data_IF_107382432223
#
_entry.id   IF_107382432223
#
_cell.length_a   1.000
_cell.length_b   1.000
_cell.length_c   1.000
_cell.angle_alpha   90.00
_cell.angle_beta   90.00
_cell.angle_gamma   90.00
#
_symmetry.space_group_name_H-M   'P 1'
#
loop_
_entity.id
_entity.type
_entity.pdbx_description
1 polymer ?
#
# COMPACT_ATOMS: atom_id res chain seq x y z
N UNK A 1 5.07 -33.38 2.98
CA UNK A 1 5.39 -31.35 2.93
C UNK A 1 4.95 -31.29 2.07
N UNK A 2 3.39 -30.77 1.55
CA UNK A 2 3.47 -29.81 0.68
C UNK A 2 4.36 -28.87 0.38
N UNK A 3 4.59 -28.41 -1.31
CA UNK A 3 5.87 -27.31 -1.04
C UNK A 3 4.84 -25.68 -0.91
N UNK A 4 5.34 -24.76 0.04
CA UNK A 4 5.18 -24.14 0.64
C UNK A 4 4.22 -22.77 -0.50
N UNK A 5 2.78 -22.66 -0.26
CA UNK A 5 2.30 -21.89 -1.50
C UNK A 5 2.50 -20.37 -1.14
N UNK A 6 2.51 -19.95 -2.93
CA UNK A 6 2.57 -18.39 -2.73
C UNK A 6 1.56 -17.61 -2.11
N UNK A 7 2.08 -16.55 -1.18
CA UNK A 7 1.03 -15.84 -0.26
C UNK A 7 1.35 -14.63 -0.32
N UNK A 8 0.61 -13.66 -0.22
CA UNK A 8 0.30 -11.64 0.15
C UNK A 8 -0.31 -11.82 1.59
N UNK A 9 0.03 -10.40 1.85
CA UNK A 9 -0.21 -10.06 3.42
C UNK A 9 -0.22 -8.50 3.61
N UNK A 10 -1.03 -8.16 3.84
CA UNK A 10 -0.78 -6.88 4.24
C UNK A 10 -0.24 -6.95 5.80
N UNK A 11 0.80 -6.23 6.05
CA UNK A 11 1.44 -5.50 7.06
C UNK A 11 1.10 -4.53 7.90
N UNK A 12 0.83 -3.56 7.27
CA UNK A 12 0.16 -1.97 7.62
C UNK A 12 -1.20 -1.67 6.69
N UNK A 13 -2.42 -0.83 7.41
CA UNK A 13 -2.91 -0.66 6.42
C UNK A 13 -3.61 0.49 6.98
N UNK A 14 -3.38 1.20 7.64
CA UNK A 14 -2.84 2.52 7.84
C UNK A 14 -2.22 3.67 6.77
N UNK A 15 -3.02 5.02 6.72
CA UNK A 15 -2.19 5.92 5.84
C UNK A 15 -0.91 6.51 6.25
N UNK A 16 -0.28 7.70 6.18
CA UNK A 16 0.71 8.11 6.24
C UNK A 16 0.34 9.09 7.90
N UNK A 17 1.46 8.61 9.18
CA UNK A 17 1.28 8.80 10.52
C UNK A 17 0.82 7.44 11.34
N UNK A 18 0.22 6.47 10.61
CA UNK A 18 -0.68 5.28 11.59
C UNK A 18 -1.54 5.65 11.94
N UNK A 19 -2.38 4.95 12.79
CA UNK A 19 -3.10 5.36 14.13
C UNK A 19 -2.97 4.49 15.11
N UNK A 20 -2.83 5.15 16.50
CA UNK A 20 -2.71 6.16 16.55
C UNK A 20 -1.29 7.51 15.95
N UNK A 21 -2.04 8.43 15.14
CA UNK A 21 -0.88 9.56 14.48
C UNK A 21 -0.40 10.09 16.08
N UNK A 22 1.21 10.39 15.74
CA UNK A 22 1.56 10.64 17.27
C UNK A 22 1.40 12.06 17.25
N UNK A 23 1.01 13.18 16.51
CA UNK A 23 0.18 14.50 16.94
C UNK A 23 -1.14 14.84 16.53
N UNK A 24 -1.90 13.93 16.81
CA UNK A 24 -2.96 13.79 16.53
C UNK A 24 -4.22 13.41 17.42
N UNK A 25 -5.34 14.10 17.76
CA UNK A 25 -6.47 14.01 19.02
C UNK A 25 -7.80 13.39 18.84
N UNK A 26 -7.49 13.76 17.12
CA UNK A 26 -8.98 12.72 16.75
C UNK A 26 -9.66 11.48 17.79
N UNK A 27 -10.95 11.37 17.37
CA UNK A 27 -11.96 10.58 18.40
C UNK A 27 -10.61 8.99 17.92
N UNK A 28 -10.50 8.60 16.95
CA UNK A 28 -10.20 7.45 16.57
C UNK A 28 -8.80 7.45 17.58
N UNK A 29 -7.81 7.95 17.40
CA UNK A 29 -6.25 8.18 18.10
C UNK A 29 -6.92 8.36 19.73
N UNK A 30 -7.94 9.23 20.06
CA UNK A 30 -8.03 8.77 21.52
C UNK A 30 -8.26 7.22 22.17
N UNK A 31 -9.65 6.63 21.18
CA UNK A 31 -9.64 5.22 21.67
C UNK A 31 -8.60 4.35 21.23
N UNK A 32 -7.48 4.52 20.55
CA UNK A 32 -6.39 3.78 20.32
C UNK A 32 -5.58 4.04 22.27
N UNK A 33 -5.44 4.96 22.24
CA UNK A 33 -4.37 5.53 23.14
C UNK A 33 -5.18 4.68 24.41
N UNK A 34 -6.31 5.08 24.62
CA UNK A 34 -7.11 4.72 25.52
C UNK A 34 -7.35 2.62 25.71
N UNK A 35 -7.05 2.04 24.16
CA UNK A 35 -7.25 0.68 24.32
C UNK A 35 -8.61 0.27 23.84
N UNK A 36 -9.34 1.18 23.68
CA UNK A 36 -10.99 0.53 22.76
C UNK A 36 -10.84 0.22 21.53
N UNK A 37 -9.77 0.95 20.66
CA UNK A 37 -9.93 0.49 19.25
C UNK A 37 -7.94 0.03 19.38
N UNK A 38 -7.65 -1.17 18.36
CA UNK A 38 -6.65 -1.82 17.85
C UNK A 38 -5.55 -0.78 17.21
N UNK A 39 -4.40 -0.68 17.27
CA UNK A 39 -3.77 0.29 16.72
C UNK A 39 -3.22 0.00 15.06
N UNK A 40 -2.79 0.80 14.47
CA UNK A 40 -2.58 -0.09 12.97
C UNK A 40 -1.52 0.82 12.72
N UNK A 41 -0.32 0.05 11.76
CA UNK A 41 0.81 0.21 11.65
C UNK A 41 0.55 0.98 10.26
N UNK A 42 1.25 1.76 9.46
CA UNK A 42 1.05 2.45 7.93
C UNK A 42 1.36 0.94 6.74
N UNK A 43 0.93 2.10 6.10
CA UNK A 43 0.18 1.36 4.87
C UNK A 43 1.78 0.36 4.13
N UNK A 44 1.48 -0.99 4.55
CA UNK A 44 2.53 -1.46 3.82
C UNK A 44 1.92 -3.20 3.20
N UNK A 45 2.58 -3.87 2.62
CA UNK A 45 2.59 -4.89 1.96
C UNK A 45 3.36 -6.04 2.19
N UNK A 46 3.44 -7.52 1.89
CA UNK A 46 4.29 -8.36 1.66
C UNK A 46 4.07 -9.32 0.61
N UNK A 47 4.89 -10.41 -0.22
CA UNK A 47 4.06 -11.55 -0.62
C UNK A 47 5.66 -12.46 -0.77
N UNK A 48 5.14 -13.59 -0.86
CA UNK A 48 6.26 -14.63 -1.04
C UNK A 48 5.88 -15.72 -2.38
N UNK A 49 6.51 -15.93 -3.67
CA UNK A 49 6.07 -17.02 -4.19
C UNK A 49 6.56 -18.38 -3.78
N UNK A 50 7.50 -18.30 -2.48
CA UNK A 50 7.95 -20.22 -2.37
C UNK A 50 7.68 -20.00 -0.61
N UNK A 51 7.37 -18.98 0.12
CA UNK A 51 7.61 -18.73 1.57
C UNK A 51 9.18 -18.64 2.51
N UNK A 52 10.00 -18.39 1.66
CA UNK A 52 11.60 -18.00 1.85
C UNK A 52 11.84 -16.83 1.89
N UNK A 53 11.82 -16.42 0.34
CA UNK A 53 11.65 -15.23 -0.54
C UNK A 53 10.73 -14.35 -0.16
N UNK A 54 10.96 -12.83 0.15
CA UNK A 54 9.54 -12.12 0.65
C UNK A 54 10.18 -10.79 -0.05
N UNK A 55 9.23 -10.35 -0.71
CA UNK A 55 8.93 -9.16 -1.89
C UNK A 55 7.67 -8.23 -0.75
N UNK A 56 8.67 -7.01 -0.32
CA UNK A 56 7.98 -5.77 0.03
C UNK A 56 7.26 -5.33 -0.75
N UNK A 57 6.08 -4.69 -0.38
CA UNK A 57 5.29 -3.39 -1.42
C UNK A 57 5.12 -2.75 -0.30
N UNK A 58 5.81 -1.31 -0.88
CA UNK A 58 5.94 0.02 -0.17
C UNK A 58 7.32 -0.55 1.16
N UNK A 59 7.42 0.55 1.34
CA UNK A 59 8.45 0.55 2.72
C UNK A 59 8.19 1.71 3.64
N UNK A 60 6.84 1.42 4.12
CA UNK A 60 6.45 2.45 5.45
C UNK A 60 7.41 2.82 6.54
N UNK A 61 7.20 3.68 6.79
CA UNK A 61 8.27 3.95 8.32
C UNK A 61 8.14 3.34 9.19
N UNK A 62 6.89 2.26 9.57
CA UNK A 62 6.98 1.07 10.50
C UNK A 62 7.74 0.16 10.02
N UNK A 63 8.60 0.05 8.73
CA UNK A 63 9.07 -1.08 7.68
C UNK A 63 10.32 -2.19 8.88
N UNK A 64 10.68 -1.68 10.14
CA UNK A 64 11.35 -2.32 11.17
C UNK A 64 10.47 -3.20 11.66
N UNK A 65 9.19 -3.26 11.90
CA UNK A 65 8.30 -3.64 12.61
C UNK A 65 7.65 -4.65 11.62
N UNK A 66 7.32 -4.10 10.25
CA UNK A 66 6.98 -5.01 9.89
C UNK A 66 7.69 -6.23 9.12
N UNK A 67 9.16 -5.78 8.99
CA UNK A 67 10.10 -6.87 9.12
C UNK A 67 9.94 -8.31 9.55
N UNK A 68 9.33 -8.36 11.13
CA UNK A 68 9.43 -9.35 11.98
C UNK A 68 8.23 -10.01 12.09
N UNK A 69 7.46 -9.85 11.04
CA UNK A 69 6.15 -10.28 10.74
C UNK A 69 6.38 -11.29 9.63
N UNK A 70 7.40 -11.22 8.73
CA UNK A 70 7.64 -12.23 7.82
C UNK A 70 8.63 -13.23 8.44
N UNK A 71 9.62 -14.23 7.59
CA UNK A 71 10.27 -15.30 8.02
C UNK A 71 11.65 -14.93 8.94
N UNK A 72 11.60 -15.59 10.17
CA UNK A 72 12.74 -15.09 11.16
C UNK A 72 13.91 -15.05 10.19
N UNK A 73 14.68 -14.10 9.99
CA UNK A 73 15.96 -13.99 9.78
C UNK A 73 17.14 -15.04 10.16
N UNK A 74 18.15 -15.79 8.95
CA UNK A 74 18.86 -16.57 10.17
C UNK A 74 20.55 -16.29 9.75
N UNK A 75 20.63 -15.38 11.54
CA UNK A 75 21.75 -15.22 11.90
C UNK A 75 21.29 -13.60 11.46
N UNK A 76 22.22 -12.73 10.27
CA UNK A 76 22.06 -11.57 9.77
C UNK A 76 21.08 -11.19 8.37
N UNK A 77 21.14 -12.39 7.37
CA UNK A 77 20.36 -13.05 6.33
C UNK A 77 19.02 -12.25 6.47
N UNK A 78 18.62 -11.39 5.83
CA UNK A 78 16.80 -10.91 5.89
C UNK A 78 16.28 -12.11 4.84
N UNK A 79 15.39 -12.44 4.79
CA UNK A 79 14.46 -12.76 3.77
C UNK A 79 13.89 -11.60 2.77
N UNK A 80 14.37 -10.90 2.88
CA UNK A 80 14.15 -10.05 1.63
C UNK A 80 14.64 -9.81 0.39
N UNK A 81 13.83 -9.81 -0.32
CA UNK A 81 14.61 -10.16 -1.64
C UNK A 81 14.48 -8.81 -2.54
N UNK A 82 13.38 -8.38 -2.40
CA UNK A 82 13.51 -6.43 -2.64
C UNK A 82 12.14 -5.99 -2.36
N UNK A 83 12.15 -5.03 -3.04
CA UNK A 83 11.06 -3.62 -2.46
C UNK A 83 10.38 -3.25 -3.97
N UNK A 84 9.03 -3.38 -3.77
CA UNK A 84 8.35 -3.11 -5.17
C UNK A 84 7.46 -1.96 -4.80
N UNK A 85 7.66 -0.80 -5.39
CA UNK A 85 6.85 0.65 -5.03
C UNK A 85 5.78 0.82 -5.89
N UNK A 86 4.32 1.21 -5.07
CA UNK A 86 3.17 1.95 -5.73
C UNK A 86 3.39 3.32 -6.50
N UNK A 87 4.04 3.94 -5.81
CA UNK A 87 4.28 5.12 -5.93
C UNK A 87 5.92 5.77 -5.47
N UNK A 88 5.99 7.27 -4.84
CA UNK A 88 7.02 8.26 -4.33
C UNK A 88 6.93 8.42 -2.79
N UNK A 89 5.23 8.57 -2.60
CA UNK A 89 4.90 9.00 -1.32
C UNK A 89 5.78 8.60 0.08
N UNK A 90 5.92 9.88 1.22
CA UNK A 90 6.78 9.47 2.15
C UNK A 90 6.33 8.61 2.91
N UNK A 91 5.22 8.20 3.07
CA UNK A 91 4.61 6.94 3.71
C UNK A 91 4.77 5.23 2.83
N UNK A 92 5.06 5.52 1.84
CA UNK A 92 5.45 4.54 0.81
C UNK A 92 6.80 4.60 0.88
N UNK A 93 7.75 5.43 1.06
CA UNK A 93 9.61 5.29 1.10
C UNK A 93 10.52 5.43 1.86
N UNK A 94 9.96 6.40 2.88
CA UNK A 94 10.89 6.74 4.38
C UNK A 94 11.53 5.48 5.27
N UNK A 95 10.47 4.28 5.23
CA UNK A 95 11.43 2.98 5.28
C UNK A 95 12.77 2.56 4.97
N UNK A 96 12.49 2.72 3.41
CA UNK A 96 13.55 2.30 2.67
C UNK A 96 15.24 2.64 3.44
N UNK A 97 14.95 3.83 4.20
CA UNK A 97 16.40 4.17 4.33
C UNK A 97 16.49 3.37 6.16
N UNK A 98 15.58 2.68 6.64
CA UNK A 98 15.41 1.68 8.03
C UNK A 98 15.92 0.04 7.10
N UNK A 99 15.93 -0.04 5.86
CA UNK A 99 16.68 -1.62 5.52
C UNK A 99 18.37 -1.44 4.79
N UNK A 100 18.82 -0.13 5.35
CA UNK A 100 20.48 -0.02 5.65
C UNK A 100 20.94 -0.97 6.03
N UNK A 101 20.46 -1.55 7.13
CA UNK A 101 21.21 -3.10 7.68
C UNK A 101 20.92 -4.63 6.96
N UNK A 102 20.14 -4.51 5.87
CA UNK A 102 20.25 -5.42 5.17
C UNK A 102 21.46 -5.96 4.32
N UNK A 103 21.45 -7.28 3.70
CA UNK A 103 22.78 -6.99 2.81
C UNK A 103 22.42 -6.62 1.47
N UNK A 104 22.19 -7.01 0.47
CA UNK A 104 21.48 -6.86 -0.72
C UNK A 104 19.87 -6.88 -1.13
N UNK A 105 19.39 -6.05 -1.87
CA UNK A 105 17.93 -6.35 -2.04
C UNK A 105 17.60 -5.27 -3.40
N UNK A 106 16.84 -5.96 -4.57
CA UNK A 106 16.35 -5.34 -5.52
C UNK A 106 14.85 -4.16 -5.42
N UNK A 107 15.17 -3.10 -5.53
CA UNK A 107 14.23 -1.97 -6.04
C UNK A 107 13.87 -1.87 -7.23
N UNK A 108 12.20 -2.65 -7.13
CA UNK A 108 11.50 -2.42 -8.07
C UNK A 108 10.33 -1.59 -8.46
N UNK A 109 10.40 -0.34 -9.35
CA UNK A 109 9.79 1.24 -9.79
C UNK A 109 9.77 1.08 -10.76
N UNK A 110 8.13 2.05 -11.12
CA UNK A 110 8.18 2.58 -12.77
C UNK A 110 9.43 3.43 -12.82
N UNK A 111 9.78 4.21 -14.24
CA UNK A 111 10.70 5.12 -14.51
C UNK A 111 10.02 6.27 -14.09
N UNK A 112 9.27 6.94 -13.79
CA UNK A 112 8.86 7.81 -12.99
C UNK A 112 8.76 7.64 -11.62
N UNK A 113 8.79 6.93 -10.87
CA UNK A 113 9.28 6.60 -9.03
C UNK A 113 10.81 6.65 -9.14
N UNK A 114 11.38 5.85 -9.70
CA UNK A 114 12.87 5.86 -10.11
C UNK A 114 13.38 7.40 -10.02
N UNK A 115 12.57 8.07 -10.76
CA UNK A 115 12.83 9.75 -11.59
C UNK A 115 12.80 10.44 -10.34
N UNK A 116 11.94 10.61 -9.72
CA UNK A 116 11.24 11.38 -8.42
C UNK A 116 12.39 10.60 -7.24
N UNK A 117 12.56 9.71 -7.11
CA UNK A 117 13.47 9.34 -6.00
C UNK A 117 14.77 9.82 -6.12
N UNK A 118 15.44 9.78 -7.21
CA UNK A 118 16.84 9.99 -7.49
C UNK A 118 17.39 11.59 -7.75
N UNK A 119 16.02 11.93 -7.80
CA UNK A 119 16.27 13.61 -8.06
C UNK A 119 15.97 14.49 -6.91
N UNK A 120 14.56 13.98 -5.48
CA UNK A 120 14.39 14.42 -5.10
C UNK A 120 14.42 14.07 -3.33
N UNK A 121 14.44 12.77 -3.32
CA UNK A 121 14.69 12.01 -2.35
C UNK A 121 15.74 10.54 -2.73
N UNK A 122 17.12 10.98 -2.83
CA UNK A 122 18.01 10.09 -3.28
C UNK A 122 18.56 8.75 -2.67
N UNK A 123 17.58 8.09 -1.82
CA UNK A 123 17.54 6.95 -1.28
C UNK A 123 18.53 6.17 -1.64
N UNK A 124 18.48 5.63 -2.72
CA UNK A 124 19.72 4.56 -3.52
C UNK A 124 21.07 5.20 -2.73
N UNK A 125 21.13 6.24 -3.02
CA UNK A 125 22.55 7.07 -3.38
C UNK A 125 22.96 7.20 -1.69
N UNK A 126 21.95 7.33 -0.93
CA UNK A 126 22.20 7.31 0.87
C UNK A 126 22.65 6.08 1.34
N UNK A 127 21.44 4.61 0.97
CA UNK A 127 21.62 3.46 0.67
C UNK A 127 23.29 2.87 0.57
N UNK A 128 23.72 3.39 -0.97
CA UNK A 128 24.77 2.84 -1.30
C UNK A 128 26.24 2.55 -0.21
N UNK A 129 26.42 2.99 0.35
CA UNK A 129 27.30 3.12 1.82
C UNK A 129 27.12 1.78 2.84
N UNK A 130 25.97 1.54 3.15
CA UNK A 130 25.17 0.52 3.65
C UNK A 130 24.75 -0.73 3.05
N UNK A 131 24.16 -0.49 2.22
CA UNK A 131 23.75 -2.07 1.66
C UNK A 131 24.11 -1.77 -0.48
N UNK A 132 23.47 -3.13 -0.81
CA UNK A 132 23.53 -3.12 -2.00
C UNK A 132 21.86 -3.11 -2.79
N UNK A 133 21.77 -1.53 -3.00
CA UNK A 133 20.64 -1.77 -3.71
C UNK A 133 20.68 -1.43 -5.24
N UNK A 134 19.76 -2.61 -6.12
CA UNK A 134 19.98 -3.18 -7.37
C UNK A 134 18.28 -1.93 -7.85
N UNK A 135 18.82 -1.27 -8.94
CA UNK A 135 17.54 -0.59 -9.30
C UNK A 135 16.91 -1.33 -10.28
N UNK A 136 15.82 -2.52 -9.95
CA UNK A 136 14.74 -2.36 -11.35
C UNK A 136 13.75 -1.66 -12.06
N UNK A 137 13.75 -1.65 -12.88
CA UNK A 137 12.65 -0.79 -14.08
C UNK A 137 11.33 -1.38 -14.06
N UNK A 138 10.62 -1.68 -13.84
CA UNK A 138 9.22 -1.91 -14.25
C UNK A 138 8.48 -1.24 -14.76
N UNK A 139 8.00 -1.77 -15.93
CA UNK A 139 8.03 -1.11 -17.35
C UNK A 139 6.51 -1.43 -16.83
N UNK A 140 5.47 -0.09 -17.18
CA UNK A 140 4.00 -0.36 -16.77
C UNK A 140 3.13 -0.85 -17.72
N UNK A 141 2.01 -2.02 -17.32
CA UNK A 141 1.68 -2.46 -18.07
C UNK A 141 2.37 -3.99 -18.85
N UNK A 142 3.87 -4.35 -18.27
CA UNK A 142 4.24 -5.40 -18.46
C UNK A 142 5.02 -5.88 -17.24
N UNK A 143 4.32 -7.68 -17.52
CA UNK A 143 4.72 -7.99 -16.37
C UNK A 143 6.29 -8.55 -15.49
N UNK A 144 6.47 -8.91 -14.92
CA UNK A 144 7.68 -9.33 -13.73
C UNK A 144 7.17 -10.35 -13.13
N UNK A 145 8.66 -11.38 -13.15
CA UNK A 145 8.19 -12.79 -12.94
C UNK A 145 8.80 -13.12 -11.25
N UNK A 146 8.32 -13.18 -10.28
CA UNK A 146 8.45 -13.86 -9.01
C UNK A 146 8.57 -15.00 -8.81
N UNK A 147 9.27 -16.36 -9.13
CA UNK A 147 8.82 -17.38 -9.11
C UNK A 147 7.61 -17.51 -10.18
N UNK A 148 6.40 -18.70 -9.36
CA UNK A 148 5.25 -18.48 -10.13
C UNK A 148 4.04 -17.37 -9.68
N UNK A 149 4.42 -16.38 -9.33
CA UNK A 149 3.83 -14.55 -9.07
C UNK A 149 4.16 -14.00 -10.14
N UNK A 150 2.94 -13.27 -11.01
CA UNK A 150 3.09 -12.32 -12.26
C UNK A 150 2.75 -11.42 -11.22
N UNK A 151 3.91 -9.82 -11.42
CA UNK A 151 3.61 -8.50 -10.78
C UNK A 151 3.56 -7.93 -12.03
N UNK A 152 1.82 -6.81 -12.13
CA UNK A 152 2.34 -6.11 -13.57
C UNK A 152 2.07 -4.56 -12.21
N UNK A 153 2.37 -3.79 -12.68
CA UNK A 153 2.51 -2.32 -12.70
C UNK A 153 1.24 -1.31 -13.34
N UNK A 154 0.33 -1.25 -12.97
CA UNK A 154 -0.63 -0.46 -13.68
C UNK A 154 -1.09 0.89 -13.60
N UNK A 155 -0.69 1.35 -14.33
CA UNK A 155 -0.67 3.20 -13.93
C UNK A 155 -2.57 4.03 -13.35
N UNK A 156 -2.69 4.34 -12.94
CA UNK A 156 -3.94 4.96 -12.47
C UNK A 156 -3.86 6.69 -12.33
N UNK A 157 -2.87 7.40 -12.07
CA UNK A 157 -2.94 8.48 -12.75
C UNK A 157 -1.41 9.02 -12.86
N UNK A 158 -1.24 10.56 -12.48
CA UNK A 158 0.34 11.05 -12.62
C UNK A 158 -0.06 11.85 -11.01
N UNK A 159 -0.59 11.57 -10.33
CA UNK A 159 -0.11 12.05 -9.25
C UNK A 159 0.89 12.32 -8.39
N UNK A 160 1.91 13.26 -7.96
CA UNK A 160 3.21 13.16 -7.09
C UNK A 160 3.68 13.93 -6.20
N UNK A 161 4.40 12.95 -5.18
CA UNK A 161 4.62 13.75 -3.62
C UNK A 161 4.08 15.18 -3.53
N UNK A 162 4.15 15.51 -2.71
CA UNK A 162 3.99 16.93 -2.36
C UNK A 162 5.14 17.85 -1.97
N UNK A 163 6.21 16.78 -2.08
CA UNK A 163 7.75 17.20 -1.81
C UNK A 163 8.53 17.41 -3.77
N UNK A 164 7.87 16.67 -4.34
CA UNK A 164 8.01 16.74 -5.83
C UNK A 164 7.53 18.18 -6.37
N UNK A 165 9.22 18.65 -6.47
CA UNK A 165 9.16 19.73 -7.48
C UNK A 165 9.56 19.67 -9.05
N UNK A 166 9.18 20.49 -9.97
CA UNK A 166 9.46 20.60 -11.25
C UNK A 166 8.28 19.74 -12.14
N UNK A 167 9.44 19.52 -13.34
CA UNK A 167 7.93 18.66 -14.52
C UNK A 167 7.80 17.56 -13.86
N UNK A 168 6.64 17.22 -14.05
CA UNK A 168 5.84 15.48 -13.57
C UNK A 168 6.35 14.77 -14.48
N UNK A 169 6.68 13.55 -14.32
CA UNK A 169 7.36 12.46 -14.94
C UNK A 169 6.92 12.03 -15.91
N UNK A 170 7.36 12.00 -17.07
CA UNK A 170 6.63 11.29 -18.49
C UNK A 170 5.90 9.88 -18.41
N UNK A 171 6.32 9.46 -17.35
CA UNK A 171 5.65 7.88 -17.33
C UNK A 171 5.23 7.70 -15.46
N UNK A 172 4.32 7.27 -15.64
CA UNK A 172 3.17 6.42 -14.23
C UNK A 172 4.29 6.99 -12.88
N UNK A 173 3.80 8.12 -12.27
CA UNK A 173 4.04 8.08 -11.07
C UNK A 173 3.39 7.34 -9.53
N UNK A 174 2.05 6.97 -10.00
CA UNK A 174 1.45 6.19 -8.95
C UNK A 174 0.89 4.51 -9.70
N UNK A 175 1.11 4.15 -9.02
CA UNK A 175 0.18 2.55 -9.61
C UNK A 175 -0.17 1.70 -9.00
N UNK A 176 -1.50 1.02 -9.67
CA UNK A 176 -1.91 -0.11 -8.66
C UNK A 176 -0.94 -1.19 -8.78
N UNK A 177 -0.83 -2.29 -8.78
CA UNK A 177 0.02 -3.66 -8.39
C UNK A 177 -1.33 -4.85 -8.66
N UNK A 178 -0.53 -5.70 -10.19
CA UNK A 178 -1.71 -6.68 -9.98
C UNK A 178 -0.93 -7.52 -9.91
N UNK A 179 -1.40 -8.40 -8.89
CA UNK A 179 -0.24 -10.15 -8.65
C UNK A 179 -1.37 -11.15 -9.08
N UNK A 180 -0.65 -11.78 -10.14
CA UNK A 180 -1.24 -13.24 -10.54
C UNK A 180 -0.60 -14.17 -10.46
N UNK A 181 -1.28 -15.11 -9.10
CA UNK A 181 -0.44 -16.38 -8.28
C UNK A 181 -1.26 -17.60 -9.31
N UNK A 182 -0.46 -18.76 -8.82
CA UNK A 182 -1.61 -20.13 -9.46
C UNK A 182 -3.34 -20.10 -9.05
N UNK A 183 -3.57 -19.52 -8.18
CA UNK A 183 -5.04 -20.00 -8.10
C UNK A 183 -5.58 -18.78 -7.63
N UNK A 184 -5.08 -17.49 -7.66
CA UNK A 184 -5.70 -16.01 -7.95
C UNK A 184 -5.32 -14.82 -8.16
N UNK A 185 -5.83 -13.81 -8.73
CA UNK A 185 -5.36 -12.74 -9.38
C UNK A 185 -5.96 -11.55 -8.25
N UNK A 186 -5.07 -10.82 -7.53
CA UNK A 186 -4.59 -9.48 -6.39
C UNK A 186 -4.62 -8.70 -7.53
N UNK A 187 -5.82 -7.34 -6.57
CA UNK A 187 -4.93 -6.09 -6.82
C UNK A 187 -4.99 -5.35 -5.21
N UNK A 188 -3.64 -4.72 -5.77
CA UNK A 188 -3.45 -3.32 -4.60
C UNK A 188 -3.20 -2.34 -4.90
N UNK A 189 -4.30 -1.40 -4.65
CA UNK A 189 -4.53 -0.12 -5.03
C UNK A 189 -4.42 0.95 -4.04
N UNK A 190 -3.18 1.02 -3.39
CA UNK A 190 -3.60 1.91 -2.02
C UNK A 190 -3.60 3.25 -1.96
N UNK A 191 -3.44 3.69 -3.55
CA UNK A 191 -3.63 5.15 -3.51
C UNK A 191 -4.69 4.96 -4.89
N UNK A 192 -6.03 5.77 -4.73
CA UNK A 192 -6.92 5.66 -5.77
C UNK A 192 -7.51 7.11 -6.11
N UNK A 193 -7.06 7.73 -7.36
CA UNK A 193 -8.11 9.30 -7.78
C UNK A 193 -8.60 8.96 -8.28
N UNK A 194 -8.97 7.91 -9.14
CA UNK A 194 -9.78 7.93 -10.27
C UNK A 194 -10.66 6.22 -10.50
N UNK A 195 -11.91 6.24 -11.21
CA UNK A 195 -12.41 5.12 -11.18
C UNK A 195 -12.79 4.89 -12.54
N UNK A 196 -11.35 5.24 -13.42
CA UNK A 196 -11.79 5.24 -14.96
C UNK A 196 -12.03 4.12 -15.80
N UNK A 197 -12.93 3.84 -16.88
CA UNK A 197 -12.84 2.83 -17.70
C UNK A 197 -11.50 1.86 -17.30
N UNK A 198 -10.20 2.10 -18.02
CA UNK A 198 -9.11 0.89 -17.58
C UNK A 198 -8.84 0.74 -16.21
N UNK A 199 -9.23 1.74 -15.17
CA UNK A 199 -9.20 1.05 -13.81
C UNK A 199 -10.25 0.42 -13.71
N UNK A 200 -11.46 0.20 -13.84
CA UNK A 200 -12.33 -0.47 -13.45
C UNK A 200 -12.08 -2.16 -14.48
N UNK A 201 -11.71 -1.86 -15.84
CA UNK A 201 -11.38 -3.53 -16.33
C UNK A 201 -10.34 -4.19 -15.79
N UNK A 202 -9.26 -3.36 -14.67
CA UNK A 202 -8.55 -4.05 -14.08
C UNK A 202 -8.99 -4.23 -12.80
N UNK A 203 -9.73 -3.82 -12.15
CA UNK A 203 -10.65 -4.46 -11.08
C UNK A 203 -11.39 -5.16 -10.93
N UNK A 204 -12.08 -5.99 -11.95
CA UNK A 204 -12.95 -6.85 -13.00
C UNK A 204 -12.17 -8.16 -12.66
N UNK A 205 -11.34 -8.19 -13.08
CA UNK A 205 -10.12 -9.18 -13.53
C UNK A 205 -9.48 -9.98 -12.42
N UNK A 206 -9.83 -9.15 -11.11
CA UNK A 206 -9.03 -10.11 -9.78
C UNK A 206 -10.15 -10.53 -8.99
N UNK A 207 -9.70 -11.54 -8.32
CA UNK A 207 -10.76 -12.69 -7.28
C UNK A 207 -10.58 -11.82 -5.94
N UNK A 208 -9.63 -11.01 -5.56
CA UNK A 208 -9.11 -9.86 -4.35
C UNK A 208 -8.60 -8.60 -4.49
N UNK A 209 -9.50 -7.58 -3.96
CA UNK A 209 -9.27 -6.03 -4.25
C UNK A 209 -8.75 -5.91 -2.85
N UNK A 210 -7.66 -4.96 -2.99
CA UNK A 210 -7.56 -4.14 -1.34
C UNK A 210 -7.25 -2.55 -2.42
N UNK A 211 -7.91 -1.94 -1.89
CA UNK A 211 -8.21 -0.29 -2.48
C UNK A 211 -8.09 0.39 -1.34
N UNK A 212 -7.45 2.02 -1.92
CA UNK A 212 -7.91 2.90 -1.39
C UNK A 212 -8.67 3.51 -0.23
N UNK A 213 -8.79 3.18 0.93
CA UNK A 213 -10.16 3.39 2.04
C UNK A 213 -9.33 4.83 2.72
N UNK A 214 -8.36 5.73 2.37
CA UNK A 214 -8.10 6.85 2.96
C UNK A 214 -8.85 7.91 3.74
N UNK A 215 -9.79 8.14 2.94
CA UNK A 215 -10.79 8.79 3.89
C UNK A 215 -12.64 7.96 3.63
N UNK A 216 -13.47 8.12 4.54
CA UNK A 216 -14.76 7.83 4.08
C UNK A 216 -15.86 9.31 3.54
N UNK A 217 -15.42 10.55 4.22
CA UNK A 217 -15.81 11.43 3.78
C UNK A 217 -14.72 12.42 2.37
N UNK A 218 -15.40 13.33 1.41
CA UNK A 218 -14.33 14.25 0.37
C UNK A 218 -13.97 15.08 1.60
N UNK A 219 -15.06 15.55 2.42
CA UNK A 219 -14.13 16.38 3.10
C UNK A 219 -13.90 16.47 4.83
N UNK A 220 -13.24 15.14 4.66
CA UNK A 220 -13.05 14.35 6.26
C UNK A 220 -11.87 15.64 7.56
N UNK A 221 -11.02 15.75 6.41
CA UNK A 221 -10.31 16.53 7.44
C UNK A 221 -11.10 18.36 8.22
N UNK A 222 -11.61 19.04 6.91
CA UNK A 222 -11.98 20.47 6.63
C UNK A 222 -13.32 20.27 8.19
N UNK A 223 -13.97 19.10 7.79
CA UNK A 223 -15.18 18.15 8.87
C UNK A 223 -14.35 18.70 10.30
N UNK A 224 -13.32 17.69 10.65
CA UNK A 224 -12.89 17.66 12.09
C UNK A 224 -11.66 19.28 12.32
N UNK A 225 -11.68 20.23 11.85
CA UNK A 225 -10.91 21.29 11.92
C UNK A 225 -9.68 20.84 11.84
N UNK A 226 -8.74 19.48 11.34
CA UNK A 226 -7.82 19.69 11.61
C UNK A 226 -6.71 20.12 10.52
N UNK A 227 -7.14 21.17 9.81
CA UNK A 227 -6.72 21.41 8.37
C UNK A 227 -6.43 20.77 7.17
N UNK A 228 -5.38 20.79 6.24
CA UNK A 228 -5.37 20.21 5.21
C UNK A 228 -6.48 20.56 3.70
N UNK A 229 -6.17 19.49 3.04
CA UNK A 229 -7.06 19.58 1.77
C UNK A 229 -8.28 18.71 1.70
N UNK A 230 -9.05 18.27 1.13
CA UNK A 230 -10.20 17.27 0.59
C UNK A 230 -9.56 16.07 0.15
N UNK A 231 -10.11 15.05 0.15
CA UNK A 231 -9.56 13.73 -0.35
C UNK A 231 -9.02 14.14 -1.35
N UNK A 232 -9.81 14.48 -2.79
CA UNK A 232 -9.35 14.37 -4.26
C UNK A 232 -7.69 15.44 -4.48
N UNK A 233 -7.49 16.40 -3.55
CA UNK A 233 -6.64 17.43 -3.79
C UNK A 233 -5.16 16.68 -2.97
N UNK A 234 -5.49 15.34 -2.24
CA UNK A 234 -4.86 14.63 -1.59
C UNK A 234 -4.40 13.58 -2.57
N UNK A 235 -5.12 13.06 -3.73
CA UNK A 235 -5.03 11.88 -4.69
C UNK A 235 -6.06 10.78 -4.43
N UNK A 236 -6.83 10.81 -3.48
CA UNK A 236 -7.94 10.13 -3.13
C UNK A 236 -9.19 9.92 -3.94
N UNK A 237 -10.14 8.93 -3.63
CA UNK A 237 -11.13 8.53 -3.80
C UNK A 237 -11.65 8.66 -2.71
N UNK A 238 -12.93 9.09 -1.81
CA UNK A 238 -13.64 9.16 -0.38
C UNK A 238 -14.73 7.44 -0.67
N UNK A 239 -14.43 6.84 0.41
CA UNK A 239 -15.15 5.34 0.13
C UNK A 239 -16.45 5.47 0.17
N UNK A 240 -17.12 6.98 0.44
CA UNK A 240 -18.56 6.55 -0.01
C UNK A 240 -18.96 7.40 -1.11
N UNK A 241 -18.30 7.69 -1.97
CA UNK A 241 -18.31 7.29 -3.82
C UNK A 241 -17.74 6.32 -4.16
N UNK A 242 -16.70 5.43 -3.74
CA UNK A 242 -16.52 4.03 -4.64
C UNK A 242 -17.16 2.60 -4.12
N UNK A 243 -17.86 2.79 -2.72
CA UNK A 243 -18.00 1.48 -2.10
C UNK A 243 -19.09 1.16 -3.31
N UNK A 244 -20.14 2.40 -3.88
CA UNK A 244 -21.46 2.36 -4.56
C UNK A 244 -20.80 1.26 -5.74
N UNK A 245 -19.81 1.64 -6.24
CA UNK A 245 -19.19 1.32 -7.97
C UNK A 245 -18.83 -0.47 -7.50
N UNK A 246 -17.82 0.17 -6.58
CA UNK A 246 -17.08 -1.24 -6.68
C UNK A 246 -18.24 -2.75 -5.90
N UNK A 247 -18.99 -2.27 -5.11
CA UNK A 247 -19.71 -3.40 -4.66
C UNK A 247 -20.34 -3.90 -6.02
N UNK A 248 -20.61 -3.73 -6.98
CA UNK A 248 -21.02 -4.76 -8.58
C UNK A 248 -19.96 -5.78 -9.00
N UNK A 249 -18.92 -5.00 -8.71
CA UNK A 249 -17.59 -6.32 -8.70
C UNK A 249 -17.36 -7.48 -8.75
N UNK A 250 -17.22 -8.40 -9.54
CA UNK A 250 -17.33 -9.81 -9.47
C UNK A 250 -16.47 -10.62 -8.31
N UNK A 251 -15.06 -9.42 -7.79
CA UNK A 251 -14.27 -10.09 -6.99
C UNK A 251 -14.98 -10.20 -5.40
N UNK A 252 -14.19 -11.90 -5.31
CA UNK A 252 -15.19 -12.19 -3.71
C UNK A 252 -14.50 -11.46 -2.70
N UNK A 253 -13.03 -11.20 -2.29
CA UNK A 253 -12.84 -10.16 -1.38
C UNK A 253 -12.65 -9.01 -1.53
N UNK A 254 -13.27 -7.72 -1.28
CA UNK A 254 -13.12 -6.63 -1.35
C UNK A 254 -12.76 -5.94 -0.32
N UNK A 255 -11.50 -5.07 0.35
CA UNK A 255 -11.47 -4.86 1.49
C UNK A 255 -10.64 -2.98 0.96
N UNK A 256 -10.73 -2.59 2.13
CA UNK A 256 -10.46 -1.46 1.92
C UNK A 256 -9.09 -1.22 2.95
N UNK A 257 -7.44 -1.08 2.51
CA UNK A 257 -6.80 -0.09 3.48
C UNK A 257 -6.35 1.07 3.23
N UNK A 258 -4.69 1.08 3.46
CA UNK A 258 -4.71 2.82 3.70
C UNK A 258 -5.27 3.27 4.51
N UNK A 259 -6.24 3.70 5.71
CA UNK A 259 -7.10 4.24 6.11
C UNK A 259 -5.79 5.54 6.91
N UNK A 260 -6.70 6.58 6.49
CA UNK A 260 -6.28 7.81 7.53
C UNK A 260 -6.69 7.66 8.76
N UNK A 261 -5.87 7.94 10.05
CA UNK A 261 -6.58 8.07 11.19
C UNK A 261 -7.76 8.58 11.85
N UNK A 262 -8.13 9.31 10.76
CA UNK A 262 -9.84 10.34 11.23
C UNK A 262 -10.97 9.37 10.56
N UNK A 263 -10.98 8.45 9.54
CA UNK A 263 -11.55 7.48 9.28
C UNK A 263 -12.68 6.92 9.56
N UNK A 264 -13.65 7.52 10.37
CA UNK A 264 -14.69 6.83 10.85
C UNK A 264 -14.86 4.75 10.57
N UNK A 265 -14.68 4.48 9.94
CA UNK A 265 -14.55 3.23 9.23
C UNK A 265 -13.48 2.43 9.92
N UNK A 266 -12.44 2.98 10.57
CA UNK A 266 -11.36 2.25 11.46
C UNK A 266 -12.21 1.83 13.13
N UNK A 267 -13.22 2.20 13.41
CA UNK A 267 -14.07 2.12 14.49
C UNK A 267 -15.31 0.60 13.75
N UNK A 268 -14.89 -0.55 14.17
CA UNK A 268 -15.65 -1.51 13.74
C UNK A 268 -17.49 -1.73 13.81
N UNK A 269 -17.63 -1.24 14.53
CA UNK A 269 -18.86 -0.59 15.29
C UNK A 269 -19.97 0.69 14.39
N UNK A 270 -18.87 1.19 13.90
CA UNK A 270 -19.42 2.81 13.28
C UNK A 270 -20.60 2.28 12.40
N UNK A 271 -21.30 3.47 12.02
CA UNK A 271 -22.39 3.28 11.23
C UNK A 271 -21.82 3.22 9.49
N UNK A 272 -20.88 3.70 9.39
CA UNK A 272 -19.77 4.05 8.25
C UNK A 272 -19.19 2.62 7.72
N UNK A 273 -18.71 1.71 8.77
CA UNK A 273 -18.42 0.55 8.81
C UNK A 273 -19.32 -0.50 8.13
N UNK A 274 -20.50 -0.26 8.53
CA UNK A 274 -22.13 -0.97 8.62
C UNK A 274 -22.34 -0.93 7.31
N UNK A 275 -22.26 0.36 6.77
CA UNK A 275 -22.79 0.59 5.54
C UNK A 275 -21.65 0.34 4.31
N UNK A 276 -20.24 0.26 4.76
CA UNK A 276 -19.47 -0.55 3.50
C UNK A 276 -19.54 -2.23 3.67
N UNK A 277 -20.28 -2.64 4.55
CA UNK A 277 -20.59 -3.93 4.88
C UNK A 277 -21.89 -4.27 3.95
N UNK A 278 -22.84 -3.47 3.97
CA UNK A 278 -23.67 -3.30 3.37
C UNK A 278 -23.97 -3.37 1.36
N UNK A 279 -22.59 -3.09 1.29
CA UNK A 279 -22.52 -2.69 -0.36
C UNK A 279 -21.43 -4.30 -0.75
N UNK A 280 -20.96 -5.35 0.22
CA UNK A 280 -20.28 -5.93 0.01
C UNK A 280 -18.72 -5.82 0.34
N UNK A 281 -18.09 -4.95 0.86
CA UNK A 281 -16.69 -4.30 1.20
C UNK A 281 -16.64 -4.63 2.82
N UNK A 282 -15.65 -4.23 3.35
CA UNK A 282 -14.93 -4.06 4.50
C UNK A 282 -13.72 -3.68 4.41
N UNK A 283 -12.69 -3.68 5.56
CA UNK A 283 -11.74 -2.86 6.02
C UNK A 283 -10.50 -3.86 6.33
N UNK A 284 -9.76 -4.08 5.77
CA UNK A 284 -8.75 -5.16 6.49
C UNK A 284 -8.30 -4.58 7.71
N UNK A 285 -7.14 -5.64 8.31
CA UNK A 285 -6.48 -5.26 9.35
C UNK A 285 -5.22 -5.79 9.28
N UNK A 286 -4.48 -5.56 9.85
CA UNK A 286 -2.90 -5.40 9.74
C UNK A 286 -2.80 -7.34 9.86
N UNK A 287 -1.85 -7.66 9.41
CA UNK A 287 -1.78 -9.28 9.14
C UNK A 287 -2.75 -9.75 8.51
N UNK A 288 -3.73 -9.34 7.52
CA UNK A 288 -4.69 -10.34 6.42
C UNK A 288 -3.69 -10.57 5.64
N UNK A 289 -4.37 -11.74 5.29
CA UNK A 289 -3.60 -12.46 3.95
C UNK A 289 -4.33 -13.53 3.34
N UNK A 290 -3.99 -14.32 2.30
CA UNK A 290 -4.22 -14.60 1.27
C UNK A 290 -3.22 -15.67 0.22
N UNK A 291 -3.71 -16.61 0.42
CA UNK A 291 -2.68 -17.34 -0.93
C UNK A 291 -2.58 -16.99 -1.84
N UNK A 292 -2.05 -17.09 -2.54
CA UNK A 292 -2.17 -16.48 -4.34
C UNK A 292 -2.37 -17.54 -5.47
#
# INVERSE_FOLDING_TARGET
>A
MTAPQPSFQLLGTAAGGGVPQWNCGCRNCAQVRDGVLPPRTQSSAAFTPDGHHWFLIDASPDVSWHMTLLSPPRGRQTPLSGVLLTDAELDHTLGLLQLREGSAWTLYATPGVHAILDDQFPVRRLLGRYAQVTPQVATPGAALHFGNVEVTWVPLDDHTPRYHHGRRPEQAATCALRLRGPTRTLVYAPSLSTLSGPVLDLLREADVLLLDGTFYHPDELPRLGLGGGDAASMGHLPICHTARALAHLPARTKLYTHLNNTNPALDPHSPERAWIREHGLDVADDGWSVAL
#
